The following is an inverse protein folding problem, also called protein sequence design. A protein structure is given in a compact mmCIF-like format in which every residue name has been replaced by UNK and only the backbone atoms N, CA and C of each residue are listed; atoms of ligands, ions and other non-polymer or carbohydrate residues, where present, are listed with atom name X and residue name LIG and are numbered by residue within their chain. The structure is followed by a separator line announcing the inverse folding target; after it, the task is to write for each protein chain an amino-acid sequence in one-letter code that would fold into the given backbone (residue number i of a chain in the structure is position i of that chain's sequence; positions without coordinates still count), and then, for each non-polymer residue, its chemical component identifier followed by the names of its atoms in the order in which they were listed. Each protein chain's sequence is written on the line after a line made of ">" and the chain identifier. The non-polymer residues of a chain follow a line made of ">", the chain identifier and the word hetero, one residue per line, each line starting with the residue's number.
data_IF_434845258321
#
_entry.id   IF_434845258321
#
_cell.length_a   1.000
_cell.length_b   1.000
_cell.length_c   1.000
_cell.angle_alpha   90.00
_cell.angle_beta   90.00
_cell.angle_gamma   90.00
#
_symmetry.space_group_name_H-M   'P 1'
#
loop_
_entity.id
_entity.type
_entity.pdbx_description
1 polymer ?
#
# COMPACT_ATOMS: atom_id res chain seq x y z
N UNK A 1 -11.20 -17.83 -5.34
CA UNK A 1 -9.88 -17.83 -5.87
C UNK A 1 -8.52 -17.13 -5.09
N UNK A 2 -9.19 -15.99 -4.83
CA UNK A 2 -7.75 -15.18 -3.78
C UNK A 2 -7.78 -15.58 -2.48
N UNK A 3 -8.80 -16.13 -1.69
CA UNK A 3 -8.34 -16.83 -0.60
C UNK A 3 -7.41 -17.63 -0.79
N UNK A 4 -7.66 -18.77 -2.00
CA UNK A 4 -6.84 -20.12 -2.04
C UNK A 4 -5.81 -19.95 -2.60
N UNK A 5 -5.35 -18.83 -3.51
CA UNK A 5 -4.19 -18.02 -3.84
C UNK A 5 -3.31 -17.42 -3.08
N UNK A 6 -4.11 -17.04 -1.80
CA UNK A 6 -2.88 -16.13 -0.70
C UNK A 6 -2.40 -16.54 0.22
N UNK A 7 -2.77 -18.06 -0.02
CA UNK A 7 -2.55 -19.10 0.87
C UNK A 7 -1.46 -20.62 0.52
N UNK A 8 -0.99 -20.01 -1.09
CA UNK A 8 -0.89 -20.87 -1.79
C UNK A 8 0.91 -21.05 -1.54
N UNK A 9 1.25 -19.60 -1.15
CA UNK A 9 2.86 -19.25 -0.58
C UNK A 9 3.16 -20.24 0.54
N UNK A 10 1.96 -19.76 1.73
CA UNK A 10 2.03 -20.34 2.99
C UNK A 10 2.16 -21.78 2.73
N UNK A 11 1.50 -22.69 2.09
CA UNK A 11 1.72 -24.04 1.91
C UNK A 11 3.11 -24.51 1.53
N UNK A 12 2.88 -23.82 0.68
CA UNK A 12 4.73 -24.25 0.38
C UNK A 12 5.61 -24.12 0.85
N UNK A 13 5.95 -23.05 1.87
CA UNK A 13 6.82 -22.58 2.82
C UNK A 13 6.70 -23.33 4.28
N UNK A 14 5.46 -23.63 4.46
CA UNK A 14 5.46 -24.71 5.26
C UNK A 14 4.96 -26.07 5.18
N UNK A 15 5.07 -26.40 4.27
CA UNK A 15 5.59 -28.10 3.41
C UNK A 15 6.75 -28.26 3.65
N UNK A 16 7.62 -27.40 2.50
CA UNK A 16 8.61 -27.64 1.98
C UNK A 16 9.88 -26.93 3.01
N UNK A 17 9.32 -25.60 3.67
CA UNK A 17 10.74 -25.40 4.30
C UNK A 17 10.89 -25.24 5.86
N UNK A 18 9.66 -25.87 6.29
CA UNK A 18 9.27 -26.05 7.62
C UNK A 18 8.39 -25.00 8.28
N UNK A 19 8.38 -25.65 9.54
CA UNK A 19 7.20 -23.99 10.67
C UNK A 19 8.05 -22.91 10.81
N UNK A 20 9.13 -23.35 11.49
CA UNK A 20 10.35 -22.08 11.43
C UNK A 20 10.50 -21.15 10.64
N UNK A 21 10.95 -21.34 9.12
CA UNK A 21 11.01 -20.95 8.40
C UNK A 21 9.21 -19.87 8.06
N UNK A 22 8.40 -20.59 7.68
CA UNK A 22 6.63 -20.27 7.79
C UNK A 22 6.56 -19.38 8.82
N UNK A 23 6.96 -19.31 10.40
CA UNK A 23 7.05 -18.42 11.38
C UNK A 23 7.76 -16.92 10.23
N UNK A 24 8.75 -16.83 10.37
CA UNK A 24 9.74 -15.81 9.70
C UNK A 24 8.95 -15.18 8.20
N UNK A 25 8.70 -16.08 7.29
CA UNK A 25 7.52 -15.70 6.30
C UNK A 25 6.56 -15.18 6.80
N UNK A 26 5.69 -15.20 7.39
CA UNK A 26 4.39 -15.24 7.75
C UNK A 26 4.93 -13.71 8.48
N UNK A 27 5.29 -13.34 9.28
CA UNK A 27 5.53 -12.41 10.19
C UNK A 27 6.18 -10.73 8.75
N UNK A 28 6.70 -11.55 7.91
CA UNK A 28 7.31 -10.34 6.95
C UNK A 28 6.05 -10.28 6.15
N UNK A 29 5.14 -11.23 5.87
CA UNK A 29 3.92 -10.64 4.98
C UNK A 29 3.42 -9.84 5.52
N UNK A 30 2.84 -10.20 6.59
CA UNK A 30 1.80 -9.86 7.47
C UNK A 30 1.75 -8.04 8.05
N UNK A 31 3.53 -7.70 8.36
CA UNK A 31 3.66 -6.44 7.77
C UNK A 31 3.42 -5.82 6.62
N UNK A 32 3.94 -6.64 5.40
CA UNK A 32 4.37 -6.17 3.71
C UNK A 32 2.85 -5.83 3.15
N UNK A 33 1.64 -6.63 3.74
CA UNK A 33 0.25 -6.14 3.27
C UNK A 33 -0.88 -5.28 3.83
N UNK A 34 -0.26 -4.60 5.46
CA UNK A 34 -0.84 -3.84 5.52
C UNK A 34 -1.37 -3.06 4.82
N UNK A 35 0.04 -2.07 4.24
CA UNK A 35 -0.99 -0.92 3.34
C UNK A 35 -1.96 -1.42 2.20
N UNK A 36 -1.92 -2.40 1.80
CA UNK A 36 -2.68 -2.94 0.94
C UNK A 36 -3.99 -2.87 1.72
N UNK A 37 -4.42 -3.90 2.69
CA UNK A 37 -5.96 -3.90 3.33
C UNK A 37 -6.33 -2.76 3.87
N UNK A 38 -5.49 -1.67 4.58
CA UNK A 38 -6.07 -0.49 4.80
C UNK A 38 -6.50 0.18 3.96
N UNK A 39 -5.68 0.73 2.94
CA UNK A 39 -5.92 1.76 1.61
C UNK A 39 -6.39 0.92 0.69
N UNK A 40 -6.33 -0.50 0.00
CA UNK A 40 -6.96 -0.71 -1.11
C UNK A 40 -8.38 -1.12 -0.27
N UNK A 41 -8.46 -1.21 0.76
CA UNK A 41 -10.32 -1.79 0.66
C UNK A 41 -11.19 -0.50 0.84
N UNK A 42 -10.45 0.57 1.66
CA UNK A 42 -10.70 1.92 1.88
C UNK A 42 -11.57 2.76 0.07
N UNK A 43 -10.00 3.17 -0.58
CA UNK A 43 -10.58 3.85 -1.67
C UNK A 43 -11.35 2.71 -2.66
N UNK A 44 -11.24 1.16 -2.93
CA UNK A 44 -11.33 0.37 -3.58
C UNK A 44 -13.28 0.00 -3.38
N UNK A 45 -13.62 0.39 -2.43
CA UNK A 45 -14.84 0.70 -2.11
C UNK A 45 -15.41 1.72 -2.64
N UNK A 46 -14.79 3.22 -2.70
CA UNK A 46 -15.20 3.96 -3.04
C UNK A 46 -15.08 4.40 -4.31
N UNK A 47 -13.83 3.70 -4.83
CA UNK A 47 -13.99 3.95 -6.99
C UNK A 47 -15.26 3.04 -7.08
N UNK A 48 -14.85 1.85 -6.90
CA UNK A 48 -16.17 0.73 -7.31
C UNK A 48 -17.60 1.09 -6.95
N UNK A 49 -18.15 2.21 -6.38
CA UNK A 49 -19.58 2.74 -6.07
C UNK A 49 -19.02 4.05 -7.04
N UNK A 50 -18.00 4.72 -6.94
CA UNK A 50 -17.85 5.34 -8.20
C UNK A 50 -18.70 5.09 -9.59
N UNK A 51 -17.59 3.75 -10.11
CA UNK A 51 -17.87 3.15 -11.51
C UNK A 51 -19.35 2.57 -11.54
N UNK A 52 -20.27 2.38 -10.67
CA UNK A 52 -20.93 1.59 -10.87
C UNK A 52 -22.19 3.17 -11.31
N UNK A 53 -21.92 4.21 -10.43
CA UNK A 53 -22.63 5.66 -10.98
C UNK A 53 -22.16 6.19 -12.13
N UNK A 54 -20.79 6.18 -12.86
CA UNK A 54 -20.66 6.13 -13.92
C UNK A 54 -21.03 5.44 -14.87
N UNK A 55 -21.41 4.64 -15.04
CA UNK A 55 -22.03 3.36 -16.44
C UNK A 55 -21.03 3.40 -17.07
N UNK A 56 -21.70 4.01 -18.75
CA UNK A 56 -20.50 3.33 -19.71
C UNK A 56 -19.43 4.53 -19.84
N UNK A 57 -19.99 6.00 -19.24
CA UNK A 57 -18.57 6.77 -19.96
C UNK A 57 -17.27 6.72 -19.35
N UNK A 58 -16.76 5.88 -20.58
CA UNK A 58 -15.32 5.92 -20.31
C UNK A 58 -14.23 6.65 -19.95
N UNK A 59 -14.52 8.14 -20.27
CA UNK A 59 -14.00 9.42 -20.14
C UNK A 59 -13.97 9.51 -18.45
N UNK A 60 -15.08 9.21 -18.15
CA UNK A 60 -15.31 9.57 -16.16
C UNK A 60 -14.99 8.35 -15.99
N UNK A 61 -14.91 7.77 -16.21
CA UNK A 61 -14.35 6.55 -15.60
C UNK A 61 -12.99 6.15 -15.41
N UNK A 62 -12.00 6.59 -16.15
CA UNK A 62 -10.47 7.05 -16.10
C UNK A 62 -10.20 8.11 -15.49
N UNK A 63 -11.07 8.98 -15.55
CA UNK A 63 -10.52 10.06 -14.25
C UNK A 63 -10.82 9.85 -13.01
N UNK A 64 -12.30 8.41 -12.66
CA UNK A 64 -12.40 8.12 -11.10
C UNK A 64 -10.92 7.28 -11.02
N UNK A 65 -10.54 6.53 -12.27
CA UNK A 65 -9.72 5.45 -12.21
C UNK A 65 -8.11 6.41 -11.57
N UNK A 66 -7.76 6.99 -12.34
CA UNK A 66 -6.35 8.13 -12.47
C UNK A 66 -6.47 8.61 -11.05
N UNK A 67 -8.14 8.85 -10.33
CA UNK A 67 -7.56 9.37 -8.88
C UNK A 67 -7.32 8.27 -7.99
N UNK A 68 -7.82 7.49 -8.06
CA UNK A 68 -8.34 6.26 -6.83
C UNK A 68 -6.62 5.72 -6.89
N UNK A 69 -6.15 5.67 -8.21
CA UNK A 69 -4.24 4.84 -8.16
C UNK A 69 -4.03 5.99 -7.50
N UNK A 70 -3.67 7.20 -7.90
CA UNK A 70 -2.86 8.34 -7.43
C UNK A 70 -2.84 8.01 -6.03
N UNK A 71 -3.93 8.18 -5.03
CA UNK A 71 -4.52 8.31 -4.32
C UNK A 71 -4.01 7.19 -3.15
N UNK A 72 -4.05 5.53 -3.92
CA UNK A 72 -3.29 4.34 -3.28
C UNK A 72 -1.86 4.73 -3.23
N UNK A 73 -1.48 4.76 -4.05
CA UNK A 73 0.28 5.15 -4.51
C UNK A 73 0.51 5.78 -3.28
N UNK A 74 0.01 7.33 -3.40
CA UNK A 74 0.55 8.07 -2.61
C UNK A 74 0.38 7.90 -1.21
N UNK A 75 -0.64 6.99 -0.35
CA UNK A 75 -0.62 6.55 0.75
C UNK A 75 -0.20 5.53 0.87
N UNK A 76 0.51 4.04 0.27
CA UNK A 76 0.62 3.14 -0.11
C UNK A 76 2.17 2.81 0.04
N UNK A 77 2.62 3.87 -0.97
CA UNK A 77 4.22 3.86 -1.34
C UNK A 77 5.05 4.55 0.08
N UNK A 78 5.06 4.94 0.43
CA UNK A 78 5.50 5.66 1.19
C UNK A 78 5.58 4.41 2.99
N UNK A 79 4.20 3.94 2.73
CA UNK A 79 4.82 3.03 4.14
C UNK A 79 5.52 1.60 3.71
N UNK A 80 5.45 1.24 2.32
CA UNK A 80 6.45 0.01 1.78
C UNK A 80 7.99 0.56 1.63
N UNK A 81 8.16 1.52 1.34
CA UNK A 81 9.40 2.04 1.28
C UNK A 81 9.98 2.48 2.79
N UNK A 82 8.97 2.77 3.75
CA UNK A 82 10.04 2.56 4.87
C UNK A 82 10.03 1.25 5.32
N UNK A 83 9.68 0.24 4.67
CA UNK A 83 8.98 -1.07 5.39
C UNK A 83 10.83 -1.49 4.88
N UNK A 84 11.39 -1.55 3.42
CA UNK A 84 12.30 -1.45 2.81
C UNK A 84 13.22 -1.36 3.75
N UNK A 85 13.18 0.14 3.91
CA UNK A 85 14.79 1.06 4.80
C UNK A 85 14.98 1.07 6.16
N UNK A 86 13.63 0.56 6.58
CA UNK A 86 13.54 -0.05 7.94
C UNK A 86 13.52 -1.54 8.55
N UNK A 87 13.25 -1.76 7.84
CA UNK A 87 12.97 -3.55 8.02
C UNK A 87 13.97 -4.33 9.23
N UNK A 88 15.57 -3.53 9.13
CA UNK A 88 16.24 -4.51 10.14
C UNK A 88 16.24 -3.83 11.83
N UNK A 89 15.87 -2.58 11.72
CA UNK A 89 15.58 -1.67 12.57
C UNK A 89 13.69 -2.43 13.16
N UNK A 90 12.88 -2.28 12.15
CA UNK A 90 11.62 -2.85 13.07
C UNK A 90 11.25 -3.65 13.01
N UNK A 91 12.18 -5.21 12.22
CA UNK A 91 11.76 -6.18 12.66
C UNK A 91 12.23 -6.96 14.45
N UNK A 92 13.87 -5.86 14.83
CA UNK A 92 13.93 -6.20 15.87
C UNK A 92 13.21 -5.51 16.36
N UNK A 93 12.87 -3.96 16.92
CA UNK A 93 11.80 -3.35 17.59
C UNK A 93 10.47 -4.23 17.83
N UNK A 94 9.91 -4.69 17.01
CA UNK A 94 8.72 -4.90 17.20
C UNK A 94 8.75 -6.71 17.73
N UNK A 95 9.59 -7.33 17.23
CA UNK A 95 9.22 -9.02 17.30
C UNK A 95 10.82 -9.20 17.97
N UNK A 96 11.65 -8.34 17.77
CA UNK A 96 13.31 -8.70 18.86
C UNK A 96 14.31 -9.58 17.86
N UNK A 97 15.43 -9.65 18.61
CA UNK A 97 16.72 -10.06 17.40
C UNK A 97 16.57 -11.76 16.76
N UNK A 98 15.04 -12.10 17.77
CA UNK A 98 15.20 -13.71 17.53
C UNK A 98 14.63 -13.76 15.75
N UNK A 99 13.53 -12.71 15.29
CA UNK A 99 12.97 -12.49 13.86
C UNK A 99 13.98 -12.43 12.64
N UNK A 100 15.41 -12.13 13.09
CA UNK A 100 16.05 -10.90 12.14
C UNK A 100 15.80 -11.95 10.58
N UNK A 101 15.31 -12.93 10.25
CA UNK A 101 15.05 -14.08 9.14
C UNK A 101 14.10 -13.29 8.32
N UNK A 102 13.21 -12.62 9.49
CA UNK A 102 11.93 -11.97 8.73
C UNK A 102 12.30 -10.91 7.69
N UNK A 103 13.81 -10.00 8.19
CA UNK A 103 14.45 -8.86 7.52
C UNK A 103 14.05 -9.03 5.92
N UNK A 104 14.98 -9.90 5.33
CA UNK A 104 14.95 -9.91 3.87
C UNK A 104 13.52 -10.20 3.26
N UNK A 105 13.32 -10.71 3.48
CA UNK A 105 11.47 -11.27 3.31
C UNK A 105 10.83 -9.89 3.27
N UNK A 106 10.84 -9.53 4.42
CA UNK A 106 10.22 -8.23 4.50
C UNK A 106 10.60 -7.09 3.62
N UNK A 107 11.73 -7.00 2.92
CA UNK A 107 12.30 -5.73 2.40
C UNK A 107 11.53 -6.68 0.81
N UNK A 108 11.80 -7.47 0.20
CA UNK A 108 11.28 -8.20 -1.03
C UNK A 108 9.40 -8.14 -1.11
N UNK A 109 9.05 -8.09 0.02
CA UNK A 109 8.07 -9.09 -0.63
C UNK A 109 7.16 -6.71 -0.38
N UNK A 110 7.46 -6.36 0.28
CA UNK A 110 7.25 -4.55 0.36
C UNK A 110 7.39 -4.05 -0.97
N UNK A 111 8.46 -4.32 -1.29
CA UNK A 111 8.72 -4.46 -3.07
C UNK A 111 7.98 -4.91 -4.08
N UNK A 112 7.51 -6.05 -3.54
CA UNK A 112 5.90 -6.67 -4.30
C UNK A 112 4.68 -5.43 -4.38
N UNK A 113 4.71 -5.59 -2.80
CA UNK A 113 3.63 -4.22 -2.71
C UNK A 113 3.48 -3.13 -3.82
N UNK A 114 4.50 -2.48 -4.07
CA UNK A 114 4.44 -1.36 -5.35
C UNK A 114 3.74 -1.77 -6.45
N UNK A 115 3.79 -3.02 -7.22
CA UNK A 115 3.03 -3.72 -7.63
C UNK A 115 1.69 -3.77 -7.64
N UNK A 116 1.40 -4.24 -6.69
CA UNK A 116 0.27 -4.52 -6.27
C UNK A 116 -1.02 -3.33 -6.23
N UNK A 117 0.16 -2.37 -5.57
CA UNK A 117 -0.72 -1.03 -5.61
C UNK A 117 -1.26 -0.70 -7.11
N UNK A 118 -0.51 -0.83 -8.26
CA UNK A 118 -0.77 -0.88 -9.86
C UNK A 118 -1.49 -1.41 -9.88
N UNK A 119 -1.95 -2.99 -9.77
CA UNK A 119 -2.79 -3.83 -9.80
C UNK A 119 -4.44 -3.73 -9.34
N UNK A 120 -3.97 -3.48 -8.04
CA UNK A 120 -5.61 -3.65 -7.41
C UNK A 120 -6.44 -2.87 -7.83
N UNK A 121 -6.64 -1.93 -8.30
CA UNK A 121 -8.27 -1.14 -9.08
C UNK A 121 -8.18 -1.92 -10.26
N UNK A 122 -7.54 -2.58 -11.03
CA UNK A 122 -7.51 -2.81 -12.27
C UNK A 122 -8.58 -3.88 -12.70
N UNK A 123 -8.26 -5.01 -11.10
CA UNK A 123 -9.54 -6.27 -10.92
C UNK A 123 -11.08 -5.74 -10.51
N UNK A 124 -11.44 -4.48 -10.52
CA UNK A 124 -12.21 -4.09 -9.89
C UNK A 124 -13.06 -3.07 -11.22
N UNK A 125 -12.07 -2.69 -12.06
CA UNK A 125 -12.08 -2.74 -13.40
C UNK A 125 -13.33 -3.79 -14.35
N UNK A 126 -12.44 -4.70 -14.14
CA UNK A 126 -12.74 -5.58 -15.51
C UNK A 126 -14.55 -6.03 -14.59
N UNK A 127 -14.42 -6.46 -13.26
CA UNK A 127 -15.50 -6.35 -12.73
C UNK A 127 -16.56 -5.67 -12.40
N UNK A 128 -16.60 -4.41 -12.55
CA UNK A 128 -17.54 -3.05 -13.07
C UNK A 128 -18.05 -3.27 -14.81
N UNK A 129 -16.95 -3.60 -15.44
CA UNK A 129 -17.42 -3.80 -17.16
C UNK A 129 -18.02 -5.10 -17.66
N UNK A 130 -18.45 -5.68 -16.39
CA UNK A 130 -18.73 -7.15 -16.63
C UNK A 130 -18.25 -7.93 -17.17
N UNK A 131 -16.92 -7.97 -17.41
CA UNK A 131 -15.70 -8.90 -18.26
C UNK A 131 -14.84 -9.87 -17.21
N UNK A 132 -15.86 -10.61 -16.50
CA UNK A 132 -16.11 -11.96 -15.34
C UNK A 132 -14.68 -13.02 -15.89
N UNK A 133 -15.38 -13.19 -17.03
CA UNK A 133 -14.08 -13.89 -17.93
C UNK A 133 -12.27 -13.66 -17.86
N UNK A 134 -12.11 -12.52 -17.94
CA UNK A 134 -10.93 -11.98 -18.14
C UNK A 134 -10.52 -11.67 -16.85
N UNK A 135 -11.55 -11.41 -15.92
CA UNK A 135 -10.48 -11.23 -14.29
C UNK A 135 -10.56 -12.62 -13.66
N UNK A 136 -11.09 -13.52 -14.40
CA UNK A 136 -10.68 -14.94 -13.49
C UNK A 136 -9.72 -15.87 -14.77
N UNK A 137 -9.66 -15.50 -15.73
CA UNK A 137 -8.30 -15.76 -16.93
C UNK A 137 -6.84 -15.16 -16.17
N UNK A 138 -7.12 -13.78 -15.62
CA UNK A 138 -6.00 -12.96 -15.15
C UNK A 138 -5.74 -13.42 -13.70
N UNK A 139 -6.39 -13.89 -13.08
CA UNK A 139 -6.54 -14.71 -11.48
C UNK A 139 -5.73 -16.06 -12.14
N UNK A 140 -6.49 -16.77 -12.61
CA UNK A 140 -5.87 -17.86 -12.86
C UNK A 140 -4.31 -17.78 -13.29
N UNK A 141 -3.99 -17.17 -14.33
CA UNK A 141 -2.26 -17.00 -14.84
C UNK A 141 -1.94 -16.56 -13.75
N UNK A 142 -2.08 -15.68 -12.89
CA UNK A 142 -1.41 -15.10 -11.38
C UNK A 142 -1.53 -16.32 -10.76
N UNK A 143 -2.07 -17.20 -9.94
CA UNK A 143 -2.12 -18.60 -9.46
C UNK A 143 -1.08 -19.31 -9.65
N UNK A 144 -0.97 -19.39 -11.32
CA UNK A 144 0.03 -20.16 -11.62
C UNK A 144 1.14 -19.81 -11.25
N UNK A 145 1.38 -18.52 -11.76
CA UNK A 145 2.88 -17.74 -11.65
C UNK A 145 3.22 -17.52 -10.26
N UNK A 146 2.61 -17.40 -9.27
CA UNK A 146 2.63 -17.43 -8.18
C UNK A 146 3.23 -18.80 -7.33
N UNK A 147 2.47 -20.17 -8.05
CA UNK A 147 2.58 -21.43 -7.57
C UNK A 147 4.14 -21.36 -8.15
N UNK A 148 4.31 -21.51 -9.28
CA UNK A 148 5.47 -21.72 -10.20
C UNK A 148 7.18 -21.12 -9.22
N UNK A 149 6.68 -19.41 -9.48
CA UNK A 149 7.76 -18.40 -8.76
C UNK A 149 7.87 -18.83 -7.39
N UNK A 150 7.02 -19.93 -6.45
CA UNK A 150 7.16 -19.91 -4.78
C UNK A 150 7.72 -21.54 -5.45
N UNK A 151 7.46 -22.23 -6.36
CA UNK A 151 8.30 -23.60 -6.00
C UNK A 151 9.60 -23.44 -6.40
N UNK A 152 9.75 -22.65 -7.51
CA UNK A 152 11.40 -22.84 -7.55
C UNK A 152 12.06 -21.74 -6.62
N UNK A 153 11.56 -21.10 -5.89
CA UNK A 153 11.63 -20.01 -4.61
C UNK A 153 12.57 -21.09 -3.84
N UNK A 154 11.33 -22.23 -3.52
CA UNK A 154 12.03 -23.18 -2.66
C UNK A 154 13.84 -23.21 -2.30
N UNK A 155 14.05 -23.78 -3.44
CA UNK A 155 15.63 -23.87 -3.69
C UNK A 155 16.24 -22.51 -2.57
N UNK A 156 16.05 -21.29 -2.66
CA UNK A 156 16.22 -20.43 -2.31
C UNK A 156 15.85 -20.14 -0.73
N UNK A 157 15.16 -20.66 -0.25
CA UNK A 157 14.69 -20.57 1.18
C UNK A 157 13.48 -19.65 0.87
N UNK A 158 13.32 -18.72 1.94
CA UNK A 158 12.20 -17.89 2.59
C UNK A 158 12.22 -16.58 1.17
N UNK A 159 13.58 -15.87 1.52
CA UNK A 159 14.22 -15.29 0.55
C UNK A 159 13.41 -15.44 -1.20
N UNK A 160 13.87 -16.54 -1.47
CA UNK A 160 13.83 -17.20 -2.89
C UNK A 160 11.65 -17.27 -3.27
N UNK A 161 11.29 -17.74 -2.36
CA UNK A 161 9.77 -17.76 -2.39
C UNK A 161 9.18 -16.62 -2.62
N UNK A 162 9.47 -14.96 -1.35
CA UNK A 162 9.44 -14.09 -1.55
C UNK A 162 9.82 -13.06 -2.71
N UNK A 163 10.87 -13.52 -3.73
CA UNK A 163 11.72 -13.16 -4.57
C UNK A 163 10.20 -13.54 -5.93
N UNK A 164 10.30 -14.88 -5.93
CA UNK A 164 9.23 -15.36 -6.70
C UNK A 164 7.64 -14.91 -6.71
N UNK A 165 7.37 -14.27 -5.41
CA UNK A 165 5.81 -13.42 -5.57
C UNK A 165 6.24 -12.81 -5.79
N UNK A 166 6.91 -11.62 -5.40
CA UNK A 166 7.48 -10.32 -6.07
C UNK A 166 7.75 -10.35 -7.68
N UNK A 167 8.14 -11.38 -8.67
CA UNK A 167 8.26 -11.47 -10.17
C UNK A 167 6.63 -11.72 -10.12
N UNK A 168 5.80 -12.70 -9.69
CA UNK A 168 4.88 -12.97 -10.17
C UNK A 168 3.89 -11.72 -10.03
N UNK A 169 3.53 -11.09 -9.06
CA UNK A 169 3.35 -9.48 -8.95
C UNK A 169 3.69 -8.74 -10.07
N UNK A 170 5.21 -8.32 -10.30
CA UNK A 170 5.49 -7.67 -11.40
C UNK A 170 5.23 -8.06 -13.19
N UNK A 171 4.73 -9.51 -13.31
CA UNK A 171 4.54 -9.95 -14.48
C UNK A 171 3.13 -9.78 -14.29
N UNK A 172 2.35 -9.74 -13.09
CA UNK A 172 0.50 -9.55 -13.32
C UNK A 172 -0.03 -8.36 -13.37
N UNK A 173 1.12 -7.15 -13.06
CA UNK A 173 1.19 -5.93 -13.43
C UNK A 173 1.19 -5.65 -15.05
N UNK A 174 2.38 -6.28 -15.37
CA UNK A 174 2.58 -6.34 -17.14
C UNK A 174 1.08 -6.55 -18.03
N UNK A 175 0.67 -7.91 -17.65
CA UNK A 175 -0.39 -8.35 -18.11
C UNK A 175 -1.83 -7.44 -17.79
N UNK A 176 -2.29 -7.17 -16.98
CA UNK A 176 -3.31 -5.82 -16.24
C UNK A 176 -2.68 -4.91 -16.85
N UNK A 177 -1.63 -4.24 -17.25
CA UNK A 177 -1.41 -3.07 -18.65
C UNK A 177 -2.16 -3.22 -19.47
N UNK A 178 -2.26 -4.61 -20.47
CA UNK A 178 -2.21 -4.96 -21.66
C UNK A 178 -3.52 -5.37 -21.61
N UNK A 179 -4.30 -5.79 -20.77
CA UNK A 179 -5.68 -6.12 -20.71
C UNK A 179 -6.33 -4.91 -20.18
N UNK A 180 -5.98 -4.40 -19.22
CA UNK A 180 -7.07 -3.23 -18.82
C UNK A 180 -6.75 -1.86 -19.45
N UNK A 181 -5.87 -1.45 -19.58
CA UNK A 181 -5.72 -0.29 -20.52
C UNK A 181 -7.01 -0.14 -22.03
N UNK A 182 -6.77 -1.07 -22.30
CA UNK A 182 -8.05 -1.13 -23.81
C UNK A 182 -9.25 -0.81 -22.92
N UNK A 183 -9.52 -1.24 -21.81
CA UNK A 183 -10.58 -0.62 -21.57
C UNK A 183 -11.05 0.71 -21.13
N UNK A 184 -10.03 1.18 -20.59
CA UNK A 184 -9.86 2.38 -19.58
C UNK A 184 -8.84 3.38 -21.16
N UNK A 185 -8.34 3.27 -21.73
CA UNK A 185 -7.68 3.84 -22.81
C UNK A 185 -6.21 4.85 -22.39
N UNK A 186 -5.92 4.24 -21.53
CA UNK A 186 -4.93 4.60 -20.64
C UNK A 186 -3.41 3.97 -21.03
N UNK A 187 -2.13 5.18 -21.64
CA UNK A 187 -1.24 4.90 -21.86
C UNK A 187 -0.18 4.42 -20.81
N UNK A 188 0.95 4.07 -20.99
CA UNK A 188 2.08 3.77 -19.93
C UNK A 188 2.87 5.15 -19.55
N UNK A 189 2.65 6.11 -20.76
CA UNK A 189 2.96 7.34 -20.54
C UNK A 189 1.98 8.26 -19.42
N UNK A 190 0.67 8.04 -19.78
CA UNK A 190 -0.16 8.60 -19.02
C UNK A 190 -0.45 8.19 -17.15
N UNK A 191 0.07 7.20 -17.25
CA UNK A 191 0.80 6.60 -15.69
C UNK A 191 2.00 7.31 -15.40
N UNK A 192 3.18 7.09 -16.34
CA UNK A 192 4.16 8.39 -15.79
C UNK A 192 3.77 9.47 -15.53
N UNK A 193 3.07 10.38 -16.04
CA UNK A 193 2.25 11.64 -15.94
C UNK A 193 1.54 11.86 -14.40
N UNK A 194 0.52 11.29 -14.66
CA UNK A 194 -0.34 10.77 -13.63
C UNK A 194 0.59 10.56 -11.76
N UNK A 195 1.40 9.42 -11.52
CA UNK A 195 2.29 9.36 -10.81
C UNK A 195 3.20 9.93 -10.66
N UNK A 196 4.06 10.72 -11.53
CA UNK A 196 5.08 11.52 -11.22
C UNK A 196 5.62 12.51 -9.83
N UNK A 197 4.29 13.13 -9.57
CA UNK A 197 4.70 13.58 -8.06
C UNK A 197 4.84 12.64 -7.24
N UNK A 198 3.85 11.63 -7.07
CA UNK A 198 4.09 10.41 -6.09
C UNK A 198 5.41 10.09 -5.89
N UNK A 199 5.86 9.67 -7.07
CA UNK A 199 7.52 9.24 -7.52
C UNK A 199 8.28 10.19 -6.86
N UNK A 200 8.19 11.59 -7.59
CA UNK A 200 9.14 12.17 -7.11
C UNK A 200 9.20 12.64 -5.29
N UNK A 201 8.46 12.71 -4.53
CA UNK A 201 8.43 12.33 -3.29
C UNK A 201 8.70 11.67 -2.95
N UNK A 202 8.17 10.41 -3.25
CA UNK A 202 8.89 8.91 -3.12
C UNK A 202 10.21 8.83 -3.20
N UNK A 203 10.92 9.38 -4.53
CA UNK A 203 12.55 9.43 -4.41
C UNK A 203 13.21 10.68 -3.77
N UNK A 204 12.21 11.52 -3.29
CA UNK A 204 13.20 12.30 -1.88
C UNK A 204 13.27 11.88 -0.88
N UNK A 205 11.42 10.84 0.05
CA UNK A 205 11.90 10.01 0.88
C UNK A 205 13.02 9.53 0.74
N UNK A 206 13.06 8.36 -0.15
CA UNK A 206 14.58 7.64 0.04
C UNK A 206 15.56 7.89 0.02
N UNK A 207 15.98 9.04 -0.62
CA UNK A 207 17.33 9.68 -0.64
C UNK A 207 17.48 10.45 1.11
N UNK A 208 16.78 10.96 1.78
CA UNK A 208 16.46 11.43 3.10
C UNK A 208 16.84 10.26 3.84
N UNK A 209 15.88 9.74 4.08
CA UNK A 209 15.90 8.80 5.00
C UNK A 209 17.02 7.48 4.71
N UNK A 210 17.89 7.51 3.53
CA UNK A 210 18.85 6.63 3.16
C UNK A 210 20.21 7.87 3.94
N UNK A 211 20.10 9.17 3.49
CA UNK A 211 21.19 9.22 3.54
C UNK A 211 21.29 9.88 5.65
N UNK A 212 20.33 9.82 6.11
CA UNK A 212 20.20 10.18 7.11
C UNK A 212 20.48 8.83 8.09
N UNK A 213 19.95 7.76 7.59
CA UNK A 213 20.72 6.22 7.98
C UNK A 213 22.20 6.41 8.13
N UNK A 214 23.03 6.77 7.48
CA UNK A 214 24.63 7.12 7.57
C UNK A 214 24.94 8.62 8.54
N UNK A 215 24.62 9.24 8.93
CA UNK A 215 24.36 10.18 10.54
C UNK A 215 24.11 9.08 11.51
N UNK A 216 23.10 7.91 11.49
CA UNK A 216 22.50 7.13 12.65
C UNK A 216 23.19 5.90 12.75
N UNK A 217 24.44 5.79 12.39
CA UNK A 217 24.89 5.06 12.60
C UNK A 217 25.68 4.37 13.94
N UNK A 218 25.47 3.71 15.08
CA UNK A 218 25.82 3.94 16.69
C UNK A 218 24.57 3.65 17.80
N UNK A 219 23.64 4.48 17.07
CA UNK A 219 22.23 4.70 17.99
C UNK A 219 21.71 3.46 18.16
N UNK A 220 20.74 3.30 19.42
CA UNK A 220 20.08 1.99 19.22
C UNK A 220 19.19 2.20 18.41
N UNK A 221 18.26 0.49 18.06
CA UNK A 221 17.58 0.11 17.05
C UNK A 221 16.55 1.45 17.29
N UNK A 222 16.00 1.62 18.30
CA UNK A 222 14.49 2.20 18.29
C UNK A 222 14.89 3.68 18.17
N UNK A 223 15.90 4.09 18.59
CA UNK A 223 15.67 5.60 18.30
C UNK A 223 16.53 6.04 16.63
N UNK A 224 17.08 4.86 15.82
CA UNK A 224 16.96 4.94 14.99
C UNK A 224 15.42 4.79 13.69
N UNK A 225 15.07 3.65 14.17
CA UNK A 225 13.77 3.52 13.87
C UNK A 225 12.45 4.71 13.66
N UNK A 226 12.64 5.57 15.03
CA UNK A 226 11.86 6.83 15.63
C UNK A 226 12.03 8.01 14.19
N UNK A 227 13.93 8.50 14.48
CA UNK A 227 14.10 9.38 13.68
C UNK A 227 14.37 9.10 12.02
N UNK A 228 13.98 7.60 11.86
CA UNK A 228 13.40 7.88 10.30
C UNK A 228 12.16 8.00 9.86
N UNK A 229 11.34 7.15 10.83
CA UNK A 229 10.02 7.34 10.79
C UNK A 229 9.38 9.35 11.09
N UNK A 230 9.74 9.52 11.88
CA UNK A 230 9.45 11.12 11.65
C UNK A 230 10.22 12.04 10.46
N UNK A 231 11.11 11.47 9.67
CA UNK A 231 11.55 12.40 8.88
C UNK A 231 11.04 11.97 7.63
N UNK A 232 10.76 10.88 7.34
CA UNK A 232 9.80 10.11 6.29
C UNK A 232 8.43 10.89 6.31
N UNK A 233 7.53 11.08 7.55
CA UNK A 233 6.54 11.68 8.20
C UNK A 233 6.24 13.18 7.70
N UNK A 234 7.40 13.65 8.12
CA UNK A 234 7.91 15.24 7.55
C UNK A 234 8.16 15.43 6.51
N UNK A 235 8.78 14.46 6.04
CA UNK A 235 8.61 15.01 3.85
C UNK A 235 6.94 14.51 3.58
N UNK A 236 6.50 13.53 4.19
CA UNK A 236 4.92 13.51 3.45
C UNK A 236 3.93 14.74 3.64
N UNK A 237 4.03 15.17 4.95
CA UNK A 237 3.42 16.19 4.88
C UNK A 237 3.34 17.33 4.82
N UNK A 238 4.96 17.68 5.02
CA UNK A 238 5.55 18.56 3.91
C UNK A 238 4.98 19.15 2.15
N UNK A 239 5.26 18.19 1.89
CA UNK A 239 4.82 17.48 0.50
C UNK A 239 3.19 17.95 -0.11
N UNK A 240 2.39 17.54 0.90
CA UNK A 240 0.83 17.58 1.16
C UNK A 240 0.98 18.65 0.83
N UNK A 241 1.49 19.39 1.98
CA UNK A 241 1.08 20.84 2.19
C UNK A 241 1.22 21.93 1.16
N UNK A 242 2.52 21.39 -0.06
CA UNK A 242 2.94 22.32 -0.79
C UNK A 242 2.62 21.69 -2.18
N UNK A 243 2.00 20.69 -2.27
CA UNK A 243 1.85 19.73 -3.81
C UNK A 243 0.71 20.68 -4.43
N UNK A 244 1.44 21.12 -5.93
CA UNK A 244 0.34 21.77 -6.77
C UNK A 244 -0.36 20.75 -7.75
N UNK A 245 -0.12 19.61 -7.51
CA UNK A 245 -1.05 18.33 -8.43
C UNK A 245 -2.93 18.39 -7.88
N UNK A 246 -3.25 18.53 -8.93
CA UNK A 246 -5.20 19.16 -8.54
C UNK A 246 -5.75 18.08 -7.88
N UNK A 247 -5.42 16.58 -8.03
CA UNK A 247 -6.04 15.49 -7.48
C UNK A 247 -5.46 15.30 -5.87
N UNK A 248 -4.04 15.70 -5.35
CA UNK A 248 -3.58 15.81 -3.95
C UNK A 248 -4.20 17.13 -3.22
N UNK A 249 -4.61 17.98 -4.33
CA UNK A 249 -4.62 19.27 -3.19
C UNK A 249 -6.27 19.10 -3.04
N UNK A 250 -7.29 18.34 -4.07
CA UNK A 250 -8.59 17.92 -3.62
C UNK A 250 -8.88 17.22 -2.31
N UNK A 251 -7.76 16.45 -2.33
CA UNK A 251 -7.20 15.23 -1.36
C UNK A 251 -7.41 15.99 0.01
N UNK A 252 -6.01 17.26 -0.48
CA UNK A 252 -6.11 18.18 0.72
C UNK A 252 -7.51 19.01 1.50
N UNK A 253 -7.89 19.43 0.51
CA UNK A 253 -8.94 20.07 0.67
C UNK A 253 -10.43 19.38 1.68
N UNK A 254 -10.55 18.37 1.18
CA UNK A 254 -11.33 17.55 1.89
C UNK A 254 -11.01 17.32 3.22
N UNK A 255 -9.91 17.09 3.30
CA UNK A 255 -9.14 15.98 4.47
C UNK A 255 -9.00 17.62 5.49
N UNK A 256 -8.70 18.53 5.59
CA UNK A 256 -9.22 20.26 6.00
C UNK A 256 -10.41 20.39 6.17
N UNK A 257 -11.30 19.92 5.31
CA UNK A 257 -12.65 20.34 5.79
C UNK A 257 -13.29 19.25 6.49
N UNK A 258 -13.10 18.44 7.02
CA UNK A 258 -13.13 17.21 7.68
C UNK A 258 -12.58 17.75 9.10
N UNK A 259 -11.32 18.09 9.10
CA UNK A 259 -10.47 18.34 10.13
C UNK A 259 -11.26 19.95 11.01
N UNK A 260 -11.65 20.55 10.29
CA UNK A 260 -12.68 21.92 10.65
C UNK A 260 -14.04 21.72 10.67
N UNK A 261 -14.67 20.50 10.13
CA UNK A 261 -15.91 20.06 11.00
C UNK A 261 -15.74 19.57 12.10
N UNK A 262 -14.79 18.39 12.26
CA UNK A 262 -14.33 17.49 13.34
C UNK A 262 -13.80 18.82 14.97
N UNK A 263 -13.47 19.72 14.52
CA UNK A 263 -12.83 20.85 15.69
C UNK A 263 -13.95 21.89 16.22
N UNK A 264 -15.05 22.36 15.00
CA UNK A 264 -16.21 22.76 15.34
C UNK A 264 -17.36 21.79 16.03
N UNK A 265 -17.60 21.00 15.89
CA UNK A 265 -17.90 19.55 16.44
C UNK A 265 -17.43 19.40 17.87
N UNK A 266 -16.32 19.28 18.19
CA UNK A 266 -15.55 18.79 19.46
C UNK A 266 -15.96 20.45 20.77
N UNK A 267 -16.00 21.76 19.82
CA UNK A 267 -16.07 22.77 20.65
C UNK A 267 -17.70 23.05 21.36
N UNK A 268 -18.32 22.62 20.19
CA UNK A 268 -19.88 22.62 20.91
C UNK A 268 -20.08 21.07 21.55
N UNK A 269 -19.49 20.60 21.61
CA UNK A 269 -19.87 19.27 22.77
C UNK A 269 -19.25 19.94 23.98
N UNK A 270 -17.67 20.58 23.97
CA UNK A 270 -17.62 21.10 25.64
C UNK A 270 -18.24 22.58 26.09
N UNK A 271 -18.58 23.11 24.81
CA UNK A 271 -19.69 24.58 25.31
C UNK A 271 -20.85 23.35 25.67
N UNK A 272 -21.36 22.77 25.37
CA UNK A 272 -22.30 21.84 25.94
C UNK A 272 -22.38 21.61 27.15
N UNK A 273 -21.71 20.87 27.22
CA UNK A 273 -20.76 19.78 28.68
C UNK A 273 -20.49 21.09 29.76
N UNK A 274 -20.10 22.28 29.35
CA UNK A 274 -19.56 23.47 30.72
C UNK A 274 -20.94 23.96 30.91
N UNK A 275 -22.12 24.09 29.39
CA UNK A 275 -23.79 24.66 30.33
C UNK A 275 -24.39 23.73 31.26
N UNK A 276 -23.99 22.44 31.12
CA UNK A 276 -24.53 21.65 32.22
C UNK A 276 -24.21 21.32 33.70
N UNK A 277 -22.36 22.03 33.28
CA UNK A 277 -22.58 22.10 34.89
C UNK A 277 -22.18 22.91 35.45
N UNK A 278 -22.85 24.17 34.92
CA UNK A 278 -23.03 25.84 35.18
C UNK A 278 -24.81 25.23 35.92
N UNK A 279 -25.47 24.74 35.38
CA UNK A 279 -26.74 24.52 36.09
C UNK A 279 -26.97 23.52 36.63
N UNK A 280 -26.11 22.37 36.61
CA UNK A 280 -26.15 21.31 38.21
C UNK A 280 -25.72 22.26 38.93
N UNK A 281 -24.73 23.28 39.34
CA UNK A 281 -24.35 24.23 40.33
C UNK A 281 -25.32 25.39 40.48
N UNK A 282 -26.59 25.58 39.91
CA UNK A 282 -27.61 26.67 40.30
C UNK A 282 -28.73 25.74 40.83
N UNK A 283 -29.29 24.55 41.11
CA UNK A 283 -30.15 23.79 42.30
C UNK A 283 -29.31 23.17 43.22
#
# INVERSE_FOLDING_TARGET
>A
LNFGARNIDYFIVGKLLGAGSLGFYKRAYDLAVLPKEKVADLVGRVFFSSLCRIGEDKALARLAYEKALKIICFISLPVLLGFILTAPELIKVIYGDKWVGAIRPLQIMSFGGVFYCLIVLKGLILLSYAKVKQYFYVQLLYAVMLLCGAYVGVDYGIEGVALGVTISLFLLWLINLIVTNKIIGMTIYAYYYLLRPVLVVNGILFICVFAADSFLVGRQDVDRLFSKSVLGVAIYLSYFMFTKDSILKELRLKVLQMLSISSLKFNKHKVGESKKEWTSKAE
#
